data_IF_014140462543
#
_entry.id   IF_014140462543
#
_cell.length_a   1.000
_cell.length_b   1.000
_cell.length_c   1.000
_cell.angle_alpha   90.00
_cell.angle_beta   90.00
_cell.angle_gamma   90.00
#
_symmetry.space_group_name_H-M   'P 1'
#
loop_
_entity.id
_entity.type
_entity.pdbx_description
1 polymer ?
#
# COMPACT_ATOMS: atom_id res chain seq x y z
N UNK A 1 54.68 -21.26 -34.11
CA UNK A 1 53.17 -21.53 -33.77
C UNK A 1 52.68 -20.09 -32.90
N UNK A 2 51.81 -20.07 -33.48
CA UNK A 2 50.89 -18.60 -33.07
C UNK A 2 50.12 -19.31 -32.46
N UNK A 3 49.87 -18.67 -30.96
CA UNK A 3 49.04 -18.83 -29.87
C UNK A 3 47.82 -17.88 -30.12
N UNK A 4 46.93 -18.23 -30.41
CA UNK A 4 45.28 -17.49 -30.46
C UNK A 4 44.97 -17.70 -29.31
N UNK A 5 45.01 -16.55 -28.43
CA UNK A 5 44.55 -16.12 -27.38
C UNK A 5 43.01 -15.78 -27.15
N UNK A 6 42.14 -16.58 -27.25
CA UNK A 6 40.83 -16.45 -27.12
C UNK A 6 40.32 -15.58 -25.84
N UNK A 7 40.26 -14.66 -25.80
CA UNK A 7 39.99 -13.53 -24.88
C UNK A 7 38.36 -13.82 -24.51
N UNK A 8 37.61 -14.65 -24.16
CA UNK A 8 36.53 -14.69 -23.14
C UNK A 8 36.34 -14.00 -22.57
N UNK A 9 35.28 -12.73 -23.04
CA UNK A 9 35.03 -11.68 -22.38
C UNK A 9 34.32 -12.07 -21.73
N UNK A 10 33.77 -12.23 -20.18
CA UNK A 10 33.06 -12.38 -18.90
C UNK A 10 31.98 -11.17 -19.51
N UNK A 11 30.77 -11.45 -19.87
CA UNK A 11 29.51 -9.97 -19.50
C UNK A 11 29.33 -10.11 -18.27
N UNK A 12 29.05 -9.70 -17.54
CA UNK A 12 28.71 -9.50 -15.97
C UNK A 12 27.46 -8.68 -16.41
N UNK A 13 26.31 -10.02 -16.48
CA UNK A 13 25.09 -9.39 -16.14
C UNK A 13 24.40 -8.84 -14.80
N UNK A 14 24.49 -7.37 -14.85
CA UNK A 14 23.92 -6.85 -13.59
C UNK A 14 22.30 -6.47 -13.39
N UNK A 15 22.12 -8.14 -12.73
CA UNK A 15 21.13 -7.93 -12.18
C UNK A 15 19.97 -6.80 -11.36
N UNK A 16 19.92 -5.46 -12.01
CA UNK A 16 19.39 -4.48 -11.29
C UNK A 16 18.19 -5.44 -11.11
N UNK A 17 17.71 -5.57 -9.66
CA UNK A 17 16.57 -5.84 -8.84
C UNK A 17 16.38 -4.35 -8.49
N UNK A 18 15.23 -3.96 -9.35
CA UNK A 18 14.01 -3.27 -8.89
C UNK A 18 13.01 -3.27 -7.68
N UNK A 19 13.60 -2.95 -6.79
CA UNK A 19 13.16 -3.43 -5.08
C UNK A 19 11.99 -2.58 -5.34
N UNK A 20 10.60 -3.17 -5.01
CA UNK A 20 9.81 -2.18 -5.21
C UNK A 20 9.91 -1.98 -3.72
N UNK A 21 10.39 -0.38 -3.28
CA UNK A 21 10.55 -0.31 -1.82
C UNK A 21 9.62 -0.21 -1.19
N UNK A 22 9.82 -1.11 0.22
CA UNK A 22 8.69 -1.19 1.37
C UNK A 22 7.67 0.34 1.66
N UNK A 23 7.07 -0.17 1.92
CA UNK A 23 6.01 1.00 2.40
C UNK A 23 5.54 1.69 3.45
N UNK A 24 5.75 2.63 2.97
CA UNK A 24 6.42 4.21 4.20
C UNK A 24 4.93 4.30 5.27
N UNK A 25 5.20 3.92 6.30
CA UNK A 25 4.61 3.91 7.88
C UNK A 25 4.57 5.58 7.97
N UNK A 26 4.87 6.40 7.89
CA UNK A 26 5.30 7.82 8.12
C UNK A 26 4.31 8.37 7.30
N UNK A 27 4.34 8.19 6.05
CA UNK A 27 3.39 8.66 5.08
C UNK A 27 1.89 8.00 5.05
N UNK A 28 1.82 7.26 5.24
CA UNK A 28 0.69 6.55 5.57
C UNK A 28 0.12 7.13 7.05
N UNK A 29 0.64 7.54 7.93
CA UNK A 29 0.27 8.32 8.65
C UNK A 29 -0.19 9.84 8.71
N UNK A 30 0.68 10.23 7.77
CA UNK A 30 -0.03 11.56 6.84
C UNK A 30 -1.58 11.03 6.30
N UNK A 31 -1.44 10.32 5.56
CA UNK A 31 -2.58 10.32 4.35
C UNK A 31 -3.83 9.77 5.64
N UNK A 32 -3.82 9.05 6.45
CA UNK A 32 -4.77 8.40 7.47
C UNK A 32 -5.61 9.37 8.54
N UNK A 33 -4.53 10.79 8.36
CA UNK A 33 -5.32 11.86 9.33
C UNK A 33 -7.08 12.03 8.40
N UNK A 34 -7.53 11.69 7.55
CA UNK A 34 -8.56 12.10 6.89
C UNK A 34 -9.86 10.82 6.66
N UNK A 35 -8.90 9.67 7.05
CA UNK A 35 -9.73 8.41 7.51
C UNK A 35 -10.33 8.53 8.96
N UNK A 36 -9.53 9.32 9.87
CA UNK A 36 -9.36 9.15 11.01
C UNK A 36 -11.19 9.81 11.58
N UNK A 37 -11.46 10.66 11.06
CA UNK A 37 -12.54 11.47 11.30
C UNK A 37 -14.02 10.47 11.23
N UNK A 38 -13.70 9.57 10.84
CA UNK A 38 -15.07 8.78 10.42
C UNK A 38 -14.64 7.17 11.40
N UNK A 39 -13.38 6.92 10.61
CA UNK A 39 -12.58 5.50 11.40
C UNK A 39 -12.01 5.90 12.83
N UNK A 40 -12.19 6.62 13.32
CA UNK A 40 -11.15 7.46 14.61
C UNK A 40 -9.48 7.20 14.46
N UNK A 41 -8.91 8.32 15.64
CA UNK A 41 -8.05 8.46 15.87
C UNK A 41 -7.04 7.06 15.68
N UNK A 42 -7.04 6.15 16.68
CA UNK A 42 -6.92 4.68 16.30
C UNK A 42 -7.18 3.50 15.76
N UNK A 43 -8.16 4.13 14.99
CA UNK A 43 -8.86 2.71 13.92
C UNK A 43 -9.57 1.68 14.51
N UNK A 44 -10.30 2.64 15.64
CA UNK A 44 -11.53 1.74 16.10
C UNK A 44 -12.92 1.75 15.31
N UNK A 45 -13.02 2.55 14.66
CA UNK A 45 -14.29 2.92 14.30
C UNK A 45 -15.23 2.94 15.09
N UNK A 46 -16.71 3.34 14.43
CA UNK A 46 -18.28 3.80 15.32
C UNK A 46 -19.09 3.17 14.61
N UNK A 47 -19.05 1.63 14.88
CA UNK A 47 -20.57 0.70 14.32
C UNK A 47 -21.62 1.62 14.73
N UNK A 48 -21.99 2.16 15.73
CA UNK A 48 -23.67 2.82 15.71
C UNK A 48 -23.56 3.70 15.01
N UNK A 49 -22.77 4.45 13.80
CA UNK A 49 -22.54 5.45 12.96
C UNK A 49 -22.52 4.33 11.54
N UNK A 50 -21.96 3.11 11.25
CA UNK A 50 -21.92 2.64 10.27
C UNK A 50 -20.12 2.52 9.61
N UNK A 51 -18.99 3.47 10.54
CA UNK A 51 -18.01 3.21 10.62
C UNK A 51 -17.14 1.48 11.30
N UNK A 52 -16.68 0.96 9.74
CA UNK A 52 -15.80 -0.24 10.60
C UNK A 52 -14.67 0.31 11.18
N UNK A 53 -14.45 -0.79 12.27
CA UNK A 53 -13.58 -1.22 12.86
C UNK A 53 -11.84 -1.44 11.67
N UNK A 54 -10.85 -1.05 11.83
CA UNK A 54 -9.72 -0.86 10.81
C UNK A 54 -8.56 -1.66 11.79
N UNK A 55 -8.50 -1.67 13.00
CA UNK A 55 -7.68 -2.34 13.84
C UNK A 55 -7.85 -3.99 13.61
N UNK A 56 -6.67 -4.61 14.04
CA UNK A 56 -6.45 -6.04 13.93
C UNK A 56 -6.45 -6.28 12.52
N UNK A 57 -6.42 -5.76 11.79
CA UNK A 57 -6.65 -6.29 10.03
C UNK A 57 -5.32 -6.36 9.75
N UNK A 58 -4.62 -7.49 9.07
CA UNK A 58 -3.55 -6.74 7.85
C UNK A 58 -3.14 -5.85 6.81
N UNK A 59 -2.08 -5.19 7.23
CA UNK A 59 -2.10 -4.59 5.36
C UNK A 59 -2.70 -5.09 4.22
N UNK A 60 -2.37 -6.09 4.22
CA UNK A 60 -2.82 -6.80 2.76
C UNK A 60 -4.51 -6.90 2.55
N UNK A 61 -5.23 -6.86 3.70
CA UNK A 61 -6.81 -6.96 4.03
C UNK A 61 -6.75 -5.46 3.20
N UNK A 62 -6.60 -4.44 4.51
CA UNK A 62 -7.17 -2.95 3.99
C UNK A 62 -6.08 -2.74 2.60
N UNK A 63 -5.03 -2.93 2.26
CA UNK A 63 -5.28 -2.57 0.37
C UNK A 63 -5.95 -3.07 -0.16
N UNK A 64 -6.24 -4.40 -0.53
CA UNK A 64 -7.87 -4.89 -1.04
C UNK A 64 -8.86 -4.28 -0.87
N UNK A 65 -9.39 -3.97 0.46
CA UNK A 65 -10.43 -3.27 0.89
C UNK A 65 -10.58 -1.67 0.26
N UNK A 66 -9.40 -1.00 0.34
CA UNK A 66 -9.42 0.37 -0.60
C UNK A 66 -9.47 -0.02 -2.35
N UNK A 67 -8.93 -0.91 -2.92
CA UNK A 67 -8.66 -0.78 -4.04
C UNK A 67 -10.10 -1.68 -4.53
N UNK A 68 -11.19 -2.17 -3.64
CA UNK A 68 -12.50 -2.53 -4.02
C UNK A 68 -13.39 -1.69 -3.99
N UNK A 69 -13.03 -0.84 -2.93
CA UNK A 69 -13.63 0.84 -3.17
C UNK A 69 -13.57 1.52 -3.90
N UNK A 70 -12.39 1.39 -4.51
CA UNK A 70 -11.48 2.43 -5.60
C UNK A 70 -12.26 1.70 -6.66
N UNK A 71 -12.52 0.59 -7.06
CA UNK A 71 -12.91 0.05 -8.31
C UNK A 71 -14.64 -0.04 -8.70
N UNK A 72 -14.59 0.06 -7.30
CA UNK A 72 -16.51 -0.32 -7.31
C UNK A 72 -17.08 -1.45 -6.96
N UNK A 73 -15.90 -2.37 -7.11
CA UNK A 73 -16.08 -4.06 -6.46
C UNK A 73 -17.18 -4.09 -4.89
N UNK A 74 -16.32 -3.16 -4.10
CA UNK A 74 -17.35 -2.93 -2.77
C UNK A 74 -18.15 -1.65 -3.17
N UNK A 75 -19.44 -1.67 -2.84
CA UNK A 75 -20.24 -0.75 -2.86
C UNK A 75 -20.59 0.03 -1.38
N UNK A 76 -19.60 1.48 -1.58
CA UNK A 76 -20.04 2.33 -0.94
C UNK A 76 -19.42 3.70 -1.47
N UNK A 77 -20.50 4.62 -1.52
CA UNK A 77 -20.35 5.83 -1.88
C UNK A 77 -18.91 6.65 -1.18
N UNK A 78 -19.22 6.76 0.03
CA UNK A 78 -18.05 7.95 0.80
C UNK A 78 -16.73 6.72 0.80
N UNK A 79 -16.35 5.78 0.69
CA UNK A 79 -15.54 4.98 1.02
C UNK A 79 -15.15 5.01 -0.47
N UNK A 80 -15.87 5.15 -1.50
CA UNK A 80 -15.25 4.89 -2.77
C UNK A 80 -14.89 6.45 -3.40
N UNK A 81 -14.83 7.50 -3.41
CA UNK A 81 -15.18 9.00 -2.83
C UNK A 81 -13.76 8.92 -2.11
N UNK A 82 -13.45 8.49 -1.00
CA UNK A 82 -12.13 8.66 -0.43
C UNK A 82 -10.98 8.08 -0.93
N UNK A 83 -11.17 6.96 -1.55
CA UNK A 83 -10.18 6.30 -1.75
C UNK A 83 -9.51 6.59 -3.41
N UNK A 84 -10.69 7.24 -4.09
CA UNK A 84 -10.47 7.42 -5.28
C UNK A 84 -9.43 8.82 -5.15
N UNK A 85 -8.94 9.26 -4.07
CA UNK A 85 -8.02 10.65 -3.79
C UNK A 85 -6.33 9.86 -3.29
N UNK A 86 -6.53 8.20 -4.10
CA UNK A 86 -5.45 7.52 -3.40
C UNK A 86 -5.11 6.94 -4.32
N UNK A 87 -3.26 7.00 -4.91
CA UNK A 87 -2.80 6.75 -5.55
C UNK A 87 -2.10 5.12 -5.12
N UNK A 88 -1.61 3.80 -6.35
CA UNK A 88 -1.31 2.55 -5.43
C UNK A 88 -0.32 2.77 -4.00
N UNK A 89 0.50 3.82 -4.12
CA UNK A 89 1.50 3.92 -3.07
C UNK A 89 1.09 4.46 -1.96
N UNK A 90 0.07 5.37 -2.15
CA UNK A 90 -0.52 5.82 -1.10
C UNK A 90 -1.57 4.69 -0.15
N UNK A 91 -2.04 3.91 -1.25
CA UNK A 91 -3.15 2.40 -0.42
C UNK A 91 -1.84 1.89 -0.05
N UNK A 92 -0.86 1.71 -0.09
CA UNK A 92 0.50 1.05 0.32
C UNK A 92 0.96 1.61 1.43
N UNK A 93 0.97 2.26 1.51
CA UNK A 93 1.67 3.63 2.83
C UNK A 93 0.56 3.31 4.31
N UNK A 94 -0.77 4.26 3.65
CA UNK A 94 -1.93 3.53 4.33
C UNK A 94 -2.22 2.83 5.03
N UNK A 95 -2.37 1.43 4.30
CA UNK A 95 -2.19 0.10 4.74
C UNK A 95 -1.27 -0.19 5.83
N UNK A 96 -0.21 0.05 5.72
CA UNK A 96 1.25 -0.45 6.70
C UNK A 96 0.81 0.60 7.90
N UNK A 97 0.50 1.85 8.02
CA UNK A 97 0.23 2.46 9.04
C UNK A 97 -0.88 1.90 9.85
N UNK A 98 -2.01 1.65 9.20
CA UNK A 98 -3.34 1.09 9.67
C UNK A 98 -2.86 -0.16 10.36
N UNK A 99 -2.19 -1.30 9.96
CA UNK A 99 -1.77 -2.29 10.40
C UNK A 99 -1.16 -2.14 11.81
N UNK A 100 -0.36 -0.71 12.06
CA UNK A 100 0.52 -0.29 13.34
C UNK A 100 -0.68 -0.28 14.46
N UNK A 101 -1.97 -0.06 14.17
CA UNK A 101 -2.88 0.28 15.08
C UNK A 101 -3.32 -0.47 16.33
#
# INVERSE_FOLDING_TARGET
MKRTMVVVGAVATVLVSTSVGAADVMAGKAKFAVCAGCHGPNGSGNVALGYPQLTGKTATYIEEQLRDFKSGKRDNATMKAMAAGLNERDIQDVAAYIATL
#
